data_IF_663314574618
#
_entry.id   IF_663314574618
#
_cell.length_a   1.000
_cell.length_b   1.000
_cell.length_c   1.000
_cell.angle_alpha   90.00
_cell.angle_beta   90.00
_cell.angle_gamma   90.00
#
_symmetry.space_group_name_H-M   'P 1'
#
loop_
_entity.id
_entity.type
_entity.pdbx_description
1 polymer ?
#
# COMPACT_ATOMS: atom_id res chain seq x y z
N UNK A 1 20.32 14.95 22.66
CA UNK A 1 18.49 14.43 22.90
C UNK A 1 17.63 13.23 22.26
N UNK A 2 17.38 13.26 20.56
CA UNK A 2 17.02 12.04 20.29
C UNK A 2 17.25 10.74 20.39
N UNK A 3 19.04 10.87 20.47
CA UNK A 3 19.44 9.55 20.89
C UNK A 3 19.20 8.84 22.59
N UNK A 4 18.96 9.93 23.66
CA UNK A 4 18.94 9.92 24.75
C UNK A 4 17.72 9.42 24.58
N UNK A 5 16.80 10.29 24.13
CA UNK A 5 15.75 9.50 24.30
C UNK A 5 15.50 8.30 24.51
N UNK A 6 15.75 8.18 23.02
CA UNK A 6 16.03 6.30 22.11
C UNK A 6 16.31 5.33 23.14
N UNK A 7 17.53 5.74 24.08
CA UNK A 7 17.92 4.63 25.16
C UNK A 7 17.50 4.44 26.83
N UNK A 8 16.39 6.01 26.69
CA UNK A 8 15.86 5.51 27.88
C UNK A 8 13.98 5.06 27.39
N UNK A 9 13.93 4.81 26.64
CA UNK A 9 12.46 4.43 25.92
C UNK A 9 11.94 3.05 26.67
N UNK A 10 13.21 1.93 26.40
CA UNK A 10 13.05 0.70 27.27
C UNK A 10 12.92 0.98 28.84
N UNK A 11 13.77 1.67 29.46
CA UNK A 11 13.46 2.03 30.44
C UNK A 11 12.34 2.60 31.15
N UNK A 12 11.54 3.14 30.84
CA UNK A 12 10.50 4.32 30.90
C UNK A 12 8.87 3.71 31.01
N UNK A 13 8.88 2.50 30.15
CA UNK A 13 7.99 1.60 30.20
C UNK A 13 8.37 -0.25 30.79
N UNK A 14 8.54 -0.47 32.17
CA UNK A 14 8.65 -1.40 33.12
C UNK A 14 7.00 -1.62 33.42
N UNK A 15 6.10 -2.65 33.33
CA UNK A 15 4.77 -2.58 33.26
C UNK A 15 4.78 -2.76 34.68
N UNK A 16 3.64 -1.77 35.14
CA UNK A 16 2.76 -2.72 36.08
C UNK A 16 1.26 -2.20 35.00
N UNK A 17 0.56 -3.64 34.81
CA UNK A 17 -0.91 -3.50 34.08
C UNK A 17 -1.10 -4.33 32.94
N UNK A 18 -2.47 -4.75 32.69
CA UNK A 18 -3.16 -5.49 31.87
C UNK A 18 -2.78 -4.45 30.46
N UNK A 19 -2.14 -4.88 29.27
CA UNK A 19 -2.00 -4.17 28.15
C UNK A 19 -3.19 -3.21 27.87
N UNK A 20 -3.36 -2.16 27.59
CA UNK A 20 -4.06 -1.18 27.08
C UNK A 20 -3.63 -0.62 25.53
N UNK A 21 -4.41 -0.23 24.93
CA UNK A 21 -4.11 0.45 23.78
C UNK A 21 -4.81 1.70 22.87
N UNK A 22 -4.63 2.74 23.09
CA UNK A 22 -5.33 3.68 23.05
C UNK A 22 -4.89 4.38 21.11
N UNK A 23 -4.95 3.50 20.56
CA UNK A 23 -4.65 3.28 18.93
C UNK A 23 -5.08 4.59 18.64
N UNK A 24 -6.70 4.46 18.27
CA UNK A 24 -7.04 5.75 17.46
C UNK A 24 -6.96 7.43 18.17
N UNK A 25 -7.20 7.53 19.64
CA UNK A 25 -6.45 8.70 20.02
C UNK A 25 -5.25 8.92 19.42
N UNK A 26 -3.89 7.84 20.03
CA UNK A 26 -2.70 8.77 19.71
C UNK A 26 -2.63 8.83 18.12
N UNK A 27 -3.14 8.58 17.08
CA UNK A 27 -3.47 8.27 15.45
C UNK A 27 -4.12 9.64 15.68
N UNK A 28 -4.90 10.25 16.20
CA UNK A 28 -5.75 11.21 16.06
C UNK A 28 -4.42 12.52 16.55
N UNK A 29 -4.24 12.91 17.12
CA UNK A 29 -2.96 13.54 17.83
C UNK A 29 -2.05 13.52 16.70
N UNK A 30 -1.32 12.15 16.16
CA UNK A 30 -0.13 12.29 15.37
C UNK A 30 -0.55 12.71 14.14
N UNK A 31 -1.79 12.75 13.61
CA UNK A 31 -2.52 13.20 12.40
C UNK A 31 -2.13 14.78 12.70
N UNK A 32 -2.98 15.59 13.85
CA UNK A 32 -3.28 17.03 13.88
C UNK A 32 -1.67 17.31 13.96
N UNK A 33 -0.56 17.10 14.57
CA UNK A 33 0.43 16.92 14.66
C UNK A 33 1.20 17.10 13.20
N UNK A 34 1.06 15.91 12.27
CA UNK A 34 1.94 16.38 11.17
C UNK A 34 0.99 16.87 10.15
N UNK A 35 -0.40 17.08 10.22
CA UNK A 35 -1.07 18.20 8.86
C UNK A 35 -0.52 19.05 8.39
N UNK A 36 0.30 19.94 9.56
CA UNK A 36 0.76 20.75 8.14
C UNK A 36 2.16 20.86 7.36
N UNK A 37 2.57 19.96 7.58
CA UNK A 37 3.88 19.36 6.69
C UNK A 37 3.95 18.23 6.64
N UNK A 38 2.74 17.28 6.39
CA UNK A 38 2.72 15.78 5.44
C UNK A 38 3.72 14.95 6.24
N UNK A 39 4.19 14.10 5.78
CA UNK A 39 4.93 12.77 5.65
C UNK A 39 4.38 11.58 6.05
N UNK A 40 5.12 10.58 6.99
CA UNK A 40 4.76 9.38 7.17
C UNK A 40 4.75 9.32 9.22
N UNK A 41 3.52 8.33 8.90
CA UNK A 41 3.49 7.96 10.63
C UNK A 41 3.67 6.74 10.51
N UNK A 42 4.70 6.07 11.81
CA UNK A 42 5.19 4.75 11.71
C UNK A 42 4.44 4.03 13.08
N UNK A 43 3.54 3.44 13.11
CA UNK A 43 3.10 2.80 13.97
C UNK A 43 3.31 1.32 14.50
N UNK A 44 3.39 1.08 15.66
CA UNK A 44 3.80 -0.38 16.48
C UNK A 44 2.34 -0.72 17.54
N UNK A 45 2.38 -1.58 17.10
CA UNK A 45 0.70 -2.18 17.53
C UNK A 45 1.26 -3.50 18.09
N UNK A 46 0.86 -3.87 19.41
CA UNK A 46 1.29 -5.17 19.97
C UNK A 46 0.35 -5.87 20.48
N UNK A 47 -1.03 -5.47 21.22
CA UNK A 47 -2.06 -5.68 21.42
C UNK A 47 -3.16 -4.97 20.72
N UNK A 48 -4.67 -5.85 20.97
CA UNK A 48 -5.62 -5.11 20.13
C UNK A 48 -5.77 -3.66 21.25
N UNK A 49 -6.41 -2.49 20.26
CA UNK A 49 -7.00 -1.12 20.50
C UNK A 49 -8.40 -1.32 21.50
N UNK A 50 -7.95 -1.13 22.36
CA UNK A 50 -8.94 -1.24 23.05
C UNK A 50 -9.79 0.05 24.19
N UNK A 51 -9.46 1.22 23.28
CA UNK A 51 -9.48 2.56 24.39
C UNK A 51 -9.84 3.27 22.92
N UNK A 52 -10.92 4.03 22.80
CA UNK A 52 -11.22 5.24 21.66
C UNK A 52 -11.93 4.80 20.73
N UNK A 53 -12.24 5.85 19.80
CA UNK A 53 -12.90 4.87 18.75
C UNK A 53 -12.47 4.71 17.25
N UNK A 54 -13.43 3.57 16.81
CA UNK A 54 -12.85 2.88 15.52
C UNK A 54 -13.00 3.91 14.20
N UNK A 55 -12.15 4.36 13.81
CA UNK A 55 -11.91 5.34 12.50
C UNK A 55 -11.29 4.77 11.51
N UNK A 56 -10.78 3.74 11.53
CA UNK A 56 -8.97 3.76 10.99
C UNK A 56 -9.45 4.22 9.29
N UNK A 57 -10.47 3.57 8.71
CA UNK A 57 -10.85 3.96 7.02
C UNK A 57 -10.88 5.85 6.79
N UNK A 58 -11.76 6.37 7.78
CA UNK A 58 -12.37 8.13 7.84
C UNK A 58 -10.80 8.75 7.72
N UNK A 59 -9.89 8.25 8.99
CA UNK A 59 -8.68 8.84 9.16
C UNK A 59 -8.16 8.81 8.04
N UNK A 60 -7.73 7.66 7.59
CA UNK A 60 -6.72 7.30 6.39
C UNK A 60 -6.86 8.45 5.00
N UNK A 61 -8.23 8.99 4.62
CA UNK A 61 -8.82 9.87 3.95
C UNK A 61 -8.02 11.22 4.32
N UNK A 62 -8.36 11.42 5.71
CA UNK A 62 -8.37 13.01 6.72
C UNK A 62 -6.30 12.71 6.10
N UNK A 63 -5.41 11.58 6.71
CA UNK A 63 -4.63 11.49 6.30
C UNK A 63 -3.56 11.53 5.22
N UNK A 64 -4.64 11.07 3.62
CA UNK A 64 -4.21 11.26 2.65
C UNK A 64 -4.12 12.75 2.14
N UNK A 65 -5.30 12.97 2.39
CA UNK A 65 -5.48 14.75 2.06
C UNK A 65 -4.61 15.46 2.48
N UNK A 66 -4.13 15.32 3.51
CA UNK A 66 -2.96 16.26 4.54
C UNK A 66 -1.45 15.49 4.48
N UNK A 67 -1.24 14.80 3.05
CA UNK A 67 -0.23 14.00 2.70
C UNK A 67 0.80 13.26 3.61
N UNK A 68 -0.23 12.61 4.44
CA UNK A 68 0.32 11.69 5.36
C UNK A 68 0.17 10.42 4.84
N UNK A 69 0.64 8.97 5.15
CA UNK A 69 1.05 8.10 5.01
C UNK A 69 1.43 7.03 6.38
N UNK A 70 0.36 6.30 6.56
CA UNK A 70 0.74 5.53 7.27
C UNK A 70 0.93 3.95 7.89
N UNK A 71 1.73 3.93 8.09
CA UNK A 71 2.86 2.56 8.11
C UNK A 71 2.43 1.89 9.52
N UNK A 72 1.87 0.56 8.96
CA UNK A 72 1.93 -0.48 10.45
C UNK A 72 2.74 -1.33 11.13
N UNK A 73 3.31 -1.54 11.98
CA UNK A 73 4.11 -2.90 12.28
C UNK A 73 2.75 -3.26 13.12
N UNK A 74 2.48 -4.64 13.08
CA UNK A 74 1.78 -5.22 14.02
C UNK A 74 2.81 -6.45 15.00
N UNK A 75 2.92 -6.61 15.75
CA UNK A 75 3.61 -7.86 16.54
C UNK A 75 3.07 -8.16 17.22
N UNK A 76 1.76 -8.81 17.49
CA UNK A 76 0.99 -9.50 18.14
C UNK A 76 1.05 -10.35 18.67
N UNK A 77 1.49 -11.06 19.80
CA UNK A 77 0.93 -12.88 20.06
C UNK A 77 0.00 -13.03 20.42
N UNK A 78 -1.54 -12.25 20.25
CA UNK A 78 -2.95 -12.77 20.12
C UNK A 78 -4.00 -11.62 19.10
N UNK A 79 -4.81 -12.22 18.82
CA UNK A 79 -5.77 -11.35 17.94
C UNK A 79 -5.84 -10.25 18.02
N UNK A 80 -5.77 -8.97 17.06
CA UNK A 80 -5.49 -7.75 17.05
C UNK A 80 -6.46 -7.18 15.96
N UNK A 81 -7.10 -7.63 15.62
CA UNK A 81 -7.95 -7.07 14.39
C UNK A 81 -7.39 -6.39 13.16
N UNK A 82 -6.32 -7.05 12.45
CA UNK A 82 -5.80 -6.82 11.57
C UNK A 82 -6.67 -6.45 10.27
N UNK A 83 -7.89 -6.97 9.91
CA UNK A 83 -8.67 -6.23 9.20
C UNK A 83 -8.98 -5.12 8.89
N UNK A 84 -9.89 -5.16 10.41
CA UNK A 84 -10.17 -3.35 10.49
C UNK A 84 -8.60 -2.42 10.75
N UNK A 85 -7.69 -2.70 11.08
CA UNK A 85 -6.37 -1.95 11.53
C UNK A 85 -5.94 -1.48 9.93
N UNK A 86 -5.77 -2.55 8.92
CA UNK A 86 -5.49 -2.26 7.93
C UNK A 86 -5.67 -1.44 6.70
N UNK A 87 -6.77 -0.84 7.17
CA UNK A 87 -7.51 0.17 6.58
C UNK A 87 -6.91 1.34 6.78
N UNK A 88 -6.09 2.03 7.97
CA UNK A 88 -5.32 3.01 7.69
C UNK A 88 -4.38 2.77 7.04
N UNK A 89 -3.69 1.84 6.45
CA UNK A 89 -2.43 1.99 5.93
C UNK A 89 -2.50 2.18 4.09
N UNK A 90 -4.00 0.83 4.19
CA UNK A 90 -4.70 0.78 2.89
C UNK A 90 -5.14 2.00 2.12
N UNK A 91 -5.62 2.65 2.73
CA UNK A 91 -6.10 4.28 2.30
C UNK A 91 -4.93 5.53 2.09
N UNK A 92 -4.41 5.36 2.81
CA UNK A 92 -3.11 6.73 3.12
C UNK A 92 -1.94 6.26 2.53
N UNK A 93 -2.10 5.00 1.51
CA UNK A 93 -1.03 4.74 1.02
C UNK A 93 0.54 4.19 1.46
N UNK A 94 -0.02 3.39 3.23
CA UNK A 94 1.21 2.95 3.96
C UNK A 94 1.46 1.95 3.42
N UNK A 95 2.68 0.65 4.31
CA UNK A 95 2.45 -0.25 4.17
C UNK A 95 2.35 -1.24 5.67
N UNK A 96 2.00 -2.42 5.60
CA UNK A 96 1.39 -2.85 6.67
C UNK A 96 2.95 -4.15 6.52
N UNK A 97 3.68 -4.65 7.95
CA UNK A 97 4.76 -5.68 8.28
C UNK A 97 3.94 -5.99 9.18
N UNK A 98 3.13 -7.42 9.22
CA UNK A 98 2.92 -8.49 10.28
C UNK A 98 3.99 -9.46 10.29
N UNK A 99 4.27 -8.99 11.98
CA UNK A 99 4.71 -10.14 12.37
C UNK A 99 3.84 -10.92 13.48
N UNK A 100 3.88 -12.25 13.46
CA UNK A 100 2.49 -12.68 14.26
C UNK A 100 4.18 -13.79 15.76
N UNK A 101 3.05 -13.65 16.11
CA UNK A 101 4.09 -14.71 17.39
C UNK A 101 5.05 -13.92 18.25
N UNK A 102 5.68 -12.55 17.78
CA UNK A 102 6.60 -12.03 17.97
C UNK A 102 6.94 -12.11 19.52
N UNK A 103 8.09 -12.32 19.35
CA UNK A 103 8.86 -12.19 20.77
C UNK A 103 10.66 -12.38 20.97
N UNK A 104 10.76 -11.66 21.45
CA UNK A 104 12.22 -10.72 21.43
C UNK A 104 13.56 -11.87 22.13
N UNK A 105 13.03 -12.80 23.05
CA UNK A 105 13.69 -13.92 23.05
C UNK A 105 14.06 -14.50 21.96
N UNK A 106 13.60 -14.69 20.98
CA UNK A 106 13.76 -15.76 19.88
C UNK A 106 14.32 -14.43 19.04
N UNK A 107 15.66 -15.05 19.00
CA UNK A 107 16.95 -14.48 18.17
C UNK A 107 16.73 -14.20 16.49
N UNK A 108 15.98 -14.98 16.33
CA UNK A 108 15.15 -15.53 14.50
C UNK A 108 14.46 -14.20 14.05
N UNK A 109 13.52 -14.10 14.94
CA UNK A 109 12.68 -12.98 14.51
C UNK A 109 12.54 -11.26 15.15
N UNK A 110 13.85 -11.40 15.86
CA UNK A 110 14.69 -9.97 16.37
C UNK A 110 15.11 -9.47 15.24
N UNK A 111 15.96 -10.46 15.16
CA UNK A 111 17.01 -10.46 13.49
C UNK A 111 15.99 -9.61 12.25
N UNK A 112 14.60 -10.97 11.60
CA UNK A 112 13.69 -10.49 10.87
C UNK A 112 13.64 -9.07 10.97
N UNK A 113 13.23 -8.62 12.25
CA UNK A 113 12.47 -7.64 12.77
C UNK A 113 13.38 -6.09 12.45
N UNK A 114 14.76 -6.59 13.15
CA UNK A 114 15.89 -5.39 12.73
C UNK A 114 16.25 -5.54 11.16
N UNK A 115 16.23 -6.10 10.80
CA UNK A 115 16.06 -6.43 8.86
C UNK A 115 15.71 -5.81 8.22
N UNK A 116 13.96 -6.14 8.69
CA UNK A 116 12.90 -5.64 8.06
C UNK A 116 13.01 -3.59 7.99
N UNK A 117 13.33 -3.19 9.47
CA UNK A 117 13.10 -2.02 9.84
C UNK A 117 14.40 -1.06 9.39
N UNK A 118 15.66 -1.94 9.47
CA UNK A 118 16.89 -1.52 8.91
C UNK A 118 16.62 -1.04 7.21
N UNK A 119 15.82 -2.05 6.40
CA UNK A 119 15.43 -1.68 5.06
C UNK A 119 14.32 -0.29 4.91
N UNK A 120 13.37 -0.64 5.84
CA UNK A 120 12.26 0.62 6.15
C UNK A 120 12.58 1.97 5.99
N UNK A 121 14.19 2.07 7.27
CA UNK A 121 14.54 2.95 7.42
C UNK A 121 15.51 3.51 6.47
N UNK A 122 16.13 2.96 5.90
CA UNK A 122 17.03 3.20 5.32
C UNK A 122 16.90 3.71 3.24
N UNK A 123 16.19 2.48 2.96
CA UNK A 123 15.09 2.84 1.77
C UNK A 123 14.81 4.39 1.46
N UNK A 124 14.83 4.34 0.04
CA UNK A 124 14.46 5.30 -0.37
C UNK A 124 13.03 5.79 -0.30
N UNK A 125 12.36 6.96 -0.02
CA UNK A 125 11.34 7.56 -0.16
C UNK A 125 10.93 8.83 -1.18
N UNK A 126 9.68 8.83 -1.16
CA UNK A 126 9.08 9.88 -2.34
C UNK A 126 8.34 10.47 -1.46
N UNK A 127 7.51 12.00 -0.85
CA UNK A 127 6.95 12.53 -0.23
C UNK A 127 5.92 13.06 -1.35
N UNK A 128 4.46 13.35 -1.16
CA UNK A 128 3.78 14.31 -2.11
C UNK A 128 3.37 13.59 -3.32
N UNK A 129 3.37 12.31 -3.50
CA UNK A 129 3.43 11.58 -4.73
C UNK A 129 1.76 11.52 -4.97
N UNK A 130 2.12 11.69 -6.45
CA UNK A 130 0.82 11.69 -7.46
C UNK A 130 0.93 10.72 -8.73
N UNK A 131 0.73 9.85 -8.90
CA UNK A 131 1.00 8.90 -10.27
C UNK A 131 -0.35 9.34 -11.09
N UNK A 132 0.28 9.49 -12.22
CA UNK A 132 -1.16 9.38 -13.84
C UNK A 132 -0.58 8.74 -14.41
N UNK A 133 -1.67 7.44 -14.55
CA UNK A 133 -1.32 6.29 -15.80
C UNK A 133 -2.09 6.84 -17.45
N UNK A 134 -1.44 6.78 -18.52
CA UNK A 134 -1.99 7.02 -19.32
C UNK A 134 -1.57 6.22 -20.68
N UNK A 135 -2.80 5.55 -21.20
CA UNK A 135 -2.79 4.75 -22.59
C UNK A 135 -3.35 5.42 -23.62
N UNK A 136 -2.88 4.90 -25.44
CA UNK A 136 -3.12 5.29 -25.94
C UNK A 136 -5.03 5.28 -26.31
N UNK A 137 -5.40 5.67 -27.01
CA UNK A 137 -6.87 6.10 -27.45
C UNK A 137 -7.12 4.35 -27.86
N UNK A 138 -8.85 4.43 -27.13
CA UNK A 138 -8.89 3.16 -27.27
C UNK A 138 -9.17 2.27 -26.23
N UNK A 139 -7.71 2.11 -25.52
CA UNK A 139 -7.77 2.10 -24.13
C UNK A 139 -8.06 2.64 -23.01
N UNK A 140 -9.07 2.02 -22.03
CA UNK A 140 -9.10 2.82 -21.01
C UNK A 140 -8.61 1.75 -19.77
N UNK A 141 -8.42 2.54 -18.03
CA UNK A 141 -8.18 2.06 -17.29
C UNK A 141 -9.10 2.22 -16.29
N UNK A 142 -9.53 0.42 -16.20
CA UNK A 142 -11.00 0.23 -15.38
C UNK A 142 -10.81 0.31 -13.87
N UNK A 143 -9.84 -0.61 -13.29
CA UNK A 143 -9.77 -0.66 -12.00
C UNK A 143 -8.34 -0.67 -11.82
N UNK A 144 -8.20 0.29 -10.33
CA UNK A 144 -6.67 -0.05 -9.76
C UNK A 144 -6.61 -0.89 -8.66
N UNK A 145 -5.22 -1.75 -8.12
CA UNK A 145 -5.49 -2.30 -7.20
C UNK A 145 -4.18 -1.85 -6.80
N UNK A 146 -4.18 -1.90 -5.04
CA UNK A 146 -2.87 -1.54 -4.32
C UNK A 146 -3.69 -0.49 -3.37
N UNK A 147 -2.37 -0.30 -2.37
CA UNK A 147 -2.53 0.86 -1.10
C UNK A 147 -2.39 2.10 -1.55
N UNK A 148 -3.27 3.18 -1.62
CA UNK A 148 -3.62 4.37 -2.40
C UNK A 148 -4.75 5.16 -2.45
N UNK A 149 -4.56 6.15 -2.54
CA UNK A 149 -6.01 6.94 -2.61
C UNK A 149 -6.68 7.47 -3.82
N UNK A 150 -7.60 7.07 -4.67
CA UNK A 150 -8.12 7.20 -5.89
C UNK A 150 -8.18 8.82 -5.97
N UNK A 151 -8.05 9.61 -6.57
CA UNK A 151 -8.24 11.00 -6.89
C UNK A 151 -9.55 11.23 -8.60
N UNK A 152 -8.94 10.72 -9.39
CA UNK A 152 -9.75 10.46 -10.71
C UNK A 152 -9.59 9.36 -11.29
N UNK A 153 -10.21 8.77 -12.39
CA UNK A 153 -10.19 7.42 -12.69
C UNK A 153 -8.52 7.27 -13.43
N UNK A 154 -7.74 7.90 -13.38
CA UNK A 154 -6.36 7.97 -14.30
C UNK A 154 -5.24 8.22 -12.95
N UNK A 155 -5.43 8.94 -11.92
CA UNK A 155 -4.52 9.68 -10.80
C UNK A 155 -4.87 8.87 -9.24
N UNK A 156 -3.75 8.47 -9.32
CA UNK A 156 -3.93 8.28 -8.07
C UNK A 156 -2.61 9.36 -7.09
N UNK A 157 -3.14 9.40 -5.85
CA UNK A 157 -2.73 10.24 -4.43
C UNK A 157 -1.88 9.15 -3.89
N UNK A 158 -0.84 9.53 -3.45
CA UNK A 158 0.39 8.33 -2.70
C UNK A 158 1.13 9.54 -1.98
N UNK A 159 0.43 9.85 -0.66
CA UNK A 159 0.77 10.66 0.30
C UNK A 159 2.31 10.10 0.64
N UNK A 160 2.82 9.03 0.40
CA UNK A 160 4.48 8.63 0.72
C UNK A 160 4.15 7.45 -0.84
N UNK A 161 5.48 7.41 -1.48
CA UNK A 161 5.87 6.27 -2.35
C UNK A 161 6.95 5.39 -2.05
N UNK A 162 6.81 4.14 -1.75
CA UNK A 162 8.37 3.57 -1.08
C UNK A 162 9.15 2.73 -2.32
N UNK A 163 9.93 2.52 -2.80
CA UNK A 163 10.30 1.45 -3.59
C UNK A 163 10.18 0.08 -3.98
N UNK A 164 9.23 -0.39 -2.53
CA UNK A 164 8.73 -1.64 -2.17
C UNK A 164 7.30 -1.85 -2.77
N UNK A 165 6.17 -0.81 -2.88
CA UNK A 165 4.84 -0.86 -3.35
C UNK A 165 4.94 -0.98 -4.79
N UNK A 166 3.91 -2.17 -4.44
CA UNK A 166 3.54 -2.42 -6.46
C UNK A 166 1.96 -2.05 -6.12
N UNK A 167 1.63 -1.51 -7.98
CA UNK A 167 -0.01 -1.45 -7.97
C UNK A 167 -0.17 -2.26 -9.37
N UNK A 168 -1.47 -2.42 -9.10
CA UNK A 168 -1.82 -3.32 -10.42
C UNK A 168 -3.10 -2.68 -11.06
N UNK A 169 -3.33 -2.42 -12.34
CA UNK A 169 -4.47 -1.97 -13.17
C UNK A 169 -4.78 -3.15 -14.03
N UNK A 170 -6.61 -2.94 -14.02
CA UNK A 170 -7.42 -3.58 -14.95
C UNK A 170 -7.41 -2.97 -16.11
N UNK A 171 -7.41 -3.06 -17.01
CA UNK A 171 -7.39 -2.24 -18.60
C UNK A 171 -8.76 -2.87 -19.37
N UNK A 172 -9.15 -1.83 -19.95
CA UNK A 172 -10.93 -2.33 -21.03
C UNK A 172 -10.32 -2.12 -22.59
N UNK A 173 -10.37 -2.85 -23.44
CA UNK A 173 -10.27 -2.17 -24.86
C UNK A 173 -11.59 -1.61 -25.05
N UNK A 174 -11.63 0.08 -25.24
CA UNK A 174 -13.62 0.44 -26.10
C UNK A 174 -13.53 0.56 -26.75
N UNK A 175 -12.16 1.21 -28.07
CA UNK A 175 -12.30 0.95 -29.30
C UNK A 175 -11.65 0.27 -30.44
N UNK A 176 -11.91 0.05 -31.00
CA UNK A 176 -11.32 -1.17 -32.06
C UNK A 176 -9.50 -0.16 -32.28
N UNK A 177 -8.37 -1.47 -32.33
CA UNK A 177 -7.38 -1.23 -32.29
C UNK A 177 -6.49 -1.17 -33.69
N UNK A 178 -7.16 -1.77 -34.73
CA UNK A 178 -6.86 -2.28 -35.71
C UNK A 178 -6.20 -1.40 -36.55
N UNK A 179 -6.06 0.19 -36.52
CA UNK A 179 -5.79 1.04 -37.57
C UNK A 179 -4.18 1.30 -36.71
N UNK A 180 -3.76 0.47 -35.68
CA UNK A 180 -2.46 0.78 -34.94
C UNK A 180 -1.63 -0.54 -35.06
N UNK A 181 -0.06 -0.38 -34.73
CA UNK A 181 0.98 -1.17 -34.93
C UNK A 181 0.88 -1.49 -33.78
N UNK A 182 0.98 -0.72 -32.95
CA UNK A 182 1.48 -0.76 -31.23
C UNK A 182 0.59 0.40 -30.40
N UNK A 183 0.46 -0.22 -29.00
CA UNK A 183 -0.20 0.53 -27.67
C UNK A 183 0.93 0.82 -27.37
N UNK A 184 0.64 2.20 -26.32
CA UNK A 184 1.61 2.89 -25.36
C UNK A 184 1.07 2.54 -24.02
N UNK A 185 1.84 2.34 -23.22
CA UNK A 185 1.54 2.83 -21.43
C UNK A 185 2.16 3.86 -21.22
N UNK A 186 1.98 5.03 -20.70
CA UNK A 186 2.96 5.57 -19.69
C UNK A 186 2.53 6.34 -18.27
N UNK A 187 3.05 5.73 -17.03
CA UNK A 187 2.89 6.04 -15.87
C UNK A 187 4.20 6.95 -15.69
N UNK A 188 3.67 8.01 -15.65
CA UNK A 188 4.09 9.44 -14.58
C UNK A 188 4.03 9.96 -13.22
N UNK A 189 4.87 9.10 -12.35
CA UNK A 189 4.93 9.59 -10.77
C UNK A 189 5.75 10.63 -10.75
N UNK A 190 4.74 11.56 -9.94
CA UNK A 190 5.26 13.29 -9.32
C UNK A 190 5.69 12.85 -8.01
N UNK A 191 6.86 13.49 -7.83
CA UNK A 191 7.19 13.05 -6.21
C UNK A 191 8.10 13.99 -5.76
N UNK A 192 7.66 14.74 -4.49
CA UNK A 192 9.16 15.19 -3.89
C UNK A 192 10.30 14.32 -3.44
N UNK A 193 11.38 14.30 -3.72
CA UNK A 193 12.46 13.61 -2.89
C UNK A 193 12.93 14.02 -1.42
N UNK A 194 13.45 12.96 -0.78
CA UNK A 194 14.46 13.31 0.84
C UNK A 194 14.87 14.09 0.83
N UNK A 195 15.63 15.01 -0.53
CA UNK A 195 16.53 16.02 -0.88
C UNK A 195 15.86 17.39 -1.27
N UNK A 196 14.67 17.03 -0.87
CA UNK A 196 13.86 18.56 -1.29
C UNK A 196 13.63 19.06 -2.55
N UNK A 197 13.73 18.08 -3.83
CA UNK A 197 13.37 18.69 -5.16
C UNK A 197 12.12 17.66 -5.52
N UNK A 198 11.37 18.11 -6.55
CA UNK A 198 10.47 18.25 -6.67
C UNK A 198 10.70 17.34 -8.35
N UNK A 199 10.82 15.93 -8.54
CA UNK A 199 11.01 15.15 -9.85
C UNK A 199 9.74 14.60 -10.40
N UNK A 200 10.37 14.09 -11.61
CA UNK A 200 8.97 13.58 -12.17
C UNK A 200 9.50 12.46 -12.96
N UNK A 201 8.95 11.18 -12.30
CA UNK A 201 9.65 9.69 -13.10
C UNK A 201 8.87 9.51 -14.36
N UNK A 202 9.10 8.84 -15.30
CA UNK A 202 8.26 8.67 -16.70
C UNK A 202 9.20 7.07 -16.66
N UNK A 203 7.52 6.48 -16.95
CA UNK A 203 8.30 4.89 -17.54
C UNK A 203 7.29 4.64 -18.53
N UNK A 204 7.83 4.32 -20.30
CA UNK A 204 6.85 4.18 -21.03
C UNK A 204 6.71 2.69 -21.46
N UNK A 205 6.01 1.80 -22.01
CA UNK A 205 6.40 0.79 -22.16
C UNK A 205 5.59 0.90 -23.87
N UNK A 206 5.57 0.21 -24.81
CA UNK A 206 5.18 -0.18 -26.31
C UNK A 206 5.07 -1.58 -26.10
N UNK A 207 3.82 -2.17 -27.21
CA UNK A 207 3.54 -3.27 -27.06
C UNK A 207 2.49 -3.04 -28.12
N UNK A 208 3.43 -3.94 -28.87
CA UNK A 208 2.87 -4.80 -30.40
C UNK A 208 1.11 -4.94 -30.29
N UNK A 209 0.44 -4.87 -31.32
CA UNK A 209 -1.06 -5.27 -31.44
C UNK A 209 -0.93 -6.62 -32.24
N UNK A 210 -1.53 -7.93 -31.41
CA UNK A 210 -2.03 -8.94 -32.25
C UNK A 210 -3.22 -9.01 -32.55
N UNK A 211 -3.12 -9.51 -34.02
CA UNK A 211 -4.58 -9.86 -34.55
C UNK A 211 -4.67 -11.32 -35.26
N UNK A 212 -4.12 -12.43 -34.05
CA UNK A 212 -4.55 -13.64 -34.21
C UNK A 212 -4.43 -14.20 -32.77
N UNK A 213 -4.93 -14.94 -32.30
CA UNK A 213 -5.19 -15.49 -30.79
C UNK A 213 -4.32 -16.34 -30.34
N UNK A 214 -3.52 -17.11 -31.30
CA UNK A 214 -2.19 -17.54 -31.27
C UNK A 214 -0.85 -16.60 -30.68
N UNK A 215 -0.87 -15.55 -31.31
CA UNK A 215 0.03 -14.64 -30.86
C UNK A 215 -0.22 -13.98 -29.38
N UNK A 216 -1.24 -13.91 -29.26
CA UNK A 216 -1.64 -13.15 -27.96
C UNK A 216 -1.14 -13.87 -26.78
N UNK A 217 -1.39 -15.59 -27.21
CA UNK A 217 -1.52 -16.46 -26.05
C UNK A 217 0.98 -16.78 -26.10
N UNK A 218 0.59 -17.09 -27.01
CA UNK A 218 2.33 -16.37 -27.05
C UNK A 218 3.11 -15.55 -25.93
N UNK A 219 2.38 -14.29 -26.37
CA UNK A 219 3.10 -13.29 -25.40
C UNK A 219 2.65 -13.57 -24.48
N UNK A 220 1.82 -13.85 -23.58
CA UNK A 220 1.02 -14.06 -22.35
C UNK A 220 1.93 -14.01 -21.07
N UNK A 221 2.31 -12.51 -19.93
CA UNK A 221 2.75 -13.13 -19.28
C UNK A 221 2.01 -13.78 -17.81
N UNK A 222 2.69 -15.19 -18.03
CA UNK A 222 1.86 -15.45 -16.84
C UNK A 222 1.94 -15.20 -15.51
N UNK A 223 3.24 -14.89 -14.85
CA UNK A 223 3.51 -14.44 -13.68
C UNK A 223 2.49 -12.40 -13.21
N UNK A 224 2.54 -12.04 -14.67
CA UNK A 224 1.43 -10.59 -14.71
C UNK A 224 0.06 -11.03 -14.12
N UNK A 225 -0.16 -12.24 -15.06
CA UNK A 225 -1.79 -12.70 -15.31
C UNK A 225 -2.25 -13.16 -13.68
N UNK A 226 -1.41 -14.22 -13.32
CA UNK A 226 -1.55 -14.66 -11.97
C UNK A 226 -1.68 -13.54 -10.68
N UNK A 227 -0.50 -12.36 -10.97
CA UNK A 227 -0.55 -11.44 -9.74
C UNK A 227 -1.83 -10.15 -9.83
N UNK A 228 -1.68 -10.25 -10.89
CA UNK A 228 -2.96 -9.02 -11.28
C UNK A 228 -4.20 -9.95 -10.55
N UNK A 229 -4.84 -11.10 -11.02
CA UNK A 229 -5.72 -12.18 -10.75
C UNK A 229 -5.80 -12.36 -9.34
N UNK A 230 -4.69 -11.99 -8.71
CA UNK A 230 -4.37 -12.75 -7.25
C UNK A 230 -5.17 -10.51 -6.12
N UNK A 231 -5.06 -10.01 -7.21
CA UNK A 231 -5.31 -8.65 -6.41
C UNK A 231 -7.02 -8.55 -6.59
N UNK A 232 -7.08 -9.34 -7.71
CA UNK A 232 -8.82 -9.07 -8.29
C UNK A 232 -9.89 -9.55 -6.94
N UNK A 233 -9.04 -10.56 -6.60
CA UNK A 233 -9.75 -12.35 -5.41
C UNK A 233 -9.25 -11.20 -4.25
N UNK A 234 -8.72 -10.53 -4.09
CA UNK A 234 -8.61 -9.92 -3.05
C UNK A 234 -9.69 -8.86 -2.69
N UNK A 235 -9.80 -8.47 -3.70
CA UNK A 235 -10.61 -7.30 -3.68
C UNK A 235 -12.17 -7.75 -3.62
N UNK A 236 -12.81 -8.49 -4.72
CA UNK A 236 -13.91 -9.81 -4.28
C UNK A 236 -14.09 -10.10 -2.74
N UNK A 237 -12.99 -11.10 -1.99
CA UNK A 237 -13.19 -11.31 -0.95
C UNK A 237 -13.42 -10.20 -0.11
N UNK A 238 -13.09 -8.88 0.01
CA UNK A 238 -13.69 -7.66 0.59
C UNK A 238 -14.91 -7.30 0.95
N UNK A 239 -15.06 -7.32 -0.67
CA UNK A 239 -16.81 -6.85 -1.17
C UNK A 239 -17.77 -7.84 -1.41
N UNK A 240 -17.38 -8.69 -1.46
CA UNK A 240 -18.41 -9.87 -1.75
C UNK A 240 -18.23 -11.21 -0.83
N UNK A 241 -17.63 -12.55 -1.12
CA UNK A 241 -17.47 -13.09 0.28
C UNK A 241 -16.43 -14.30 -0.78
N UNK A 242 -15.26 -14.71 0.35
CA UNK A 242 -14.10 -15.68 -0.58
C UNK A 242 -14.40 -17.11 -1.41
N UNK A 243 -15.68 -17.43 -0.94
CA UNK A 243 -17.00 -18.66 -2.05
C UNK A 243 -16.66 -18.08 -3.30
N UNK A 244 -16.92 -16.75 -3.47
CA UNK A 244 -17.04 -15.86 -4.72
C UNK A 244 -15.84 -16.02 -5.59
N UNK A 245 -14.92 -15.32 -4.83
CA UNK A 245 -13.72 -15.25 -5.21
C UNK A 245 -12.83 -16.57 -5.76
N UNK A 246 -13.04 -17.53 -4.75
CA UNK A 246 -12.69 -18.92 -5.13
C UNK A 246 -12.80 -19.25 -6.27
N UNK A 247 -14.11 -19.36 -6.37
CA UNK A 247 -14.96 -19.64 -7.65
C UNK A 247 -14.25 -18.59 -9.28
N UNK A 248 -14.22 -17.72 -8.75
CA UNK A 248 -13.92 -16.83 -10.00
C UNK A 248 -12.44 -16.80 -10.41
N UNK A 249 -11.39 -17.08 -9.22
CA UNK A 249 -9.98 -17.77 -9.51
C UNK A 249 -9.87 -18.82 -10.60
N UNK A 250 -10.48 -19.99 -9.78
CA UNK A 250 -11.00 -21.00 -10.64
C UNK A 250 -11.63 -21.12 -12.49
N UNK A 251 -12.46 -20.54 -12.07
CA UNK A 251 -12.94 -20.19 -13.67
C UNK A 251 -12.23 -19.04 -14.77
N UNK A 252 -11.05 -18.63 -14.74
CA UNK A 252 -10.27 -17.93 -15.31
C UNK A 252 -9.06 -18.92 -15.32
N UNK A 253 -8.31 -19.54 -13.80
CA UNK A 253 -7.25 -20.69 -14.65
C UNK A 253 -7.49 -21.77 -14.93
N UNK A 254 -8.93 -22.33 -15.02
CA UNK A 254 -9.64 -23.34 -15.92
C UNK A 254 -10.13 -23.30 -17.03
#
# INVERSE_FOLDING_TARGET
MVRELIAALPQRHAPPGPPASALGAALQAAYKLMAPTGGRITVFQTCLPTIGPDFYKRLALDCSGAQIAVDLFLLSSQYCDLATLSGISKFSAGTIYHLPLFRASRSWQSAQLTNTLTRYLTRKIGFEAVMRVRCTRGIAIHTFHGNFFVRSTDLLSLPNVSPDAGFGMQLAIEESLSDLQQVCFQAALLYTSSKGERRIRVHTLALPIASTLTDVLHAADQHCIIGLLSKMAVDRCASASMSEAKEAIITVAV
#
